data_IF_039968815313
#
_entry.id   IF_039968815313
#
_cell.length_a   1.000
_cell.length_b   1.000
_cell.length_c   1.000
_cell.angle_alpha   90.00
_cell.angle_beta   90.00
_cell.angle_gamma   90.00
#
_symmetry.space_group_name_H-M   'P 1'
#
loop_
_entity.id
_entity.type
_entity.pdbx_description
1 polymer ?
#
# COMPACT_ATOMS: atom_id res chain seq x y z
N UNK A 1 -29.56 11.19 -3.22
CA UNK A 1 -28.05 10.90 -3.22
C UNK A 1 -27.28 10.81 -2.44
N UNK A 2 -27.14 9.13 -2.22
CA UNK A 2 -26.65 8.62 -1.65
C UNK A 2 -24.88 8.90 -1.85
N UNK A 3 -24.48 10.10 -1.11
CA UNK A 3 -22.95 10.59 -1.48
C UNK A 3 -22.09 8.85 -0.77
N UNK A 4 -21.83 8.09 -1.70
CA UNK A 4 -20.69 6.71 -1.26
C UNK A 4 -19.43 7.78 -1.16
N UNK A 5 -19.68 7.52 0.08
CA UNK A 5 -18.08 7.66 1.05
C UNK A 5 -17.90 6.44 1.00
N UNK A 6 -16.62 6.17 0.03
CA UNK A 6 -16.19 5.00 0.11
C UNK A 6 -15.25 4.44 0.81
N UNK A 7 -15.94 4.02 1.77
CA UNK A 7 -15.37 3.44 3.23
C UNK A 7 -13.55 3.52 3.59
N UNK A 8 -12.96 4.23 3.65
CA UNK A 8 -11.69 4.18 3.65
C UNK A 8 -11.19 2.94 4.11
N UNK A 9 -11.08 2.37 4.38
CA UNK A 9 -10.94 0.75 5.05
C UNK A 9 -9.59 0.23 4.41
N UNK A 10 -9.33 -1.01 5.55
CA UNK A 10 -7.99 -1.55 5.15
C UNK A 10 -8.14 -2.37 3.83
N UNK A 11 -9.06 -2.82 3.59
CA UNK A 11 -9.86 -3.88 1.87
C UNK A 11 -9.53 -2.21 0.76
N UNK A 12 -9.77 -1.24 0.47
CA UNK A 12 -9.99 -0.28 0.27
C UNK A 12 -8.36 0.19 -0.15
N UNK A 13 -7.68 0.29 0.74
CA UNK A 13 -6.40 0.62 0.64
C UNK A 13 -5.17 -0.57 0.08
N UNK A 14 -5.78 -1.73 0.07
CA UNK A 14 -4.75 -2.55 -0.06
C UNK A 14 -5.35 -3.14 -1.46
N UNK A 15 -6.20 -2.80 -2.06
CA UNK A 15 -6.66 -3.08 -2.97
C UNK A 15 -6.04 -1.89 -4.00
N UNK A 16 -5.85 -1.01 -3.80
CA UNK A 16 -5.11 0.32 -4.27
C UNK A 16 -3.71 0.23 -4.12
N UNK A 17 -3.20 -0.42 -3.19
CA UNK A 17 -1.80 -0.72 -2.65
C UNK A 17 -1.30 -1.39 -3.89
N UNK A 18 -1.95 -2.67 -3.90
CA UNK A 18 -1.89 -3.81 -4.74
C UNK A 18 -1.74 -3.13 -6.59
N UNK A 19 -3.02 -2.46 -6.71
CA UNK A 19 -2.69 -2.25 -8.39
C UNK A 19 -1.64 -1.29 -8.16
N UNK A 20 -1.10 -0.65 -7.38
CA UNK A 20 0.23 -0.09 -7.30
C UNK A 20 1.10 -0.51 -7.89
N UNK A 21 1.26 -1.98 -7.02
CA UNK A 21 2.43 -2.54 -6.80
C UNK A 21 2.54 -3.19 -8.23
N UNK A 22 1.31 -4.06 -8.68
CA UNK A 22 1.45 -4.32 -10.23
C UNK A 22 2.01 -3.16 -11.56
N UNK A 23 1.76 -2.16 -11.29
CA UNK A 23 2.00 -0.92 -12.05
C UNK A 23 3.42 -0.42 -11.65
N UNK A 24 4.31 -1.28 -11.10
CA UNK A 24 5.55 -0.91 -10.37
C UNK A 24 5.52 0.90 -9.94
N UNK A 25 4.69 0.96 -9.07
CA UNK A 25 4.43 2.37 -8.93
C UNK A 25 5.10 2.14 -7.22
N UNK A 26 6.11 1.51 -6.84
CA UNK A 26 6.20 1.19 -5.81
C UNK A 26 6.44 2.55 -4.66
N UNK A 27 7.01 3.54 -5.04
CA UNK A 27 6.51 4.88 -3.70
C UNK A 27 4.94 5.01 -3.20
N UNK A 28 4.09 5.09 -4.66
CA UNK A 28 3.12 4.88 -4.06
C UNK A 28 2.08 3.93 -3.38
N UNK A 29 2.63 2.80 -4.32
CA UNK A 29 2.36 1.53 -3.36
C UNK A 29 2.61 1.56 -1.78
N UNK A 30 4.17 1.93 -1.63
CA UNK A 30 4.72 1.99 0.12
C UNK A 30 3.20 2.46 0.32
N UNK A 31 3.09 4.04 0.23
CA UNK A 31 2.24 4.79 1.11
C UNK A 31 0.55 4.32 1.24
N UNK A 32 0.24 3.65 0.14
CA UNK A 32 -0.91 3.04 -0.01
C UNK A 32 -1.03 2.05 0.82
N UNK A 33 0.14 1.13 1.25
CA UNK A 33 -0.04 0.25 2.74
C UNK A 33 0.02 0.88 3.90
N UNK A 34 0.84 1.37 4.07
CA UNK A 34 0.74 2.33 5.22
C UNK A 34 -0.31 2.79 5.70
N UNK A 35 -1.33 3.55 4.70
CA UNK A 35 -2.95 3.65 4.76
C UNK A 35 -3.57 2.46 5.27
N UNK A 36 -3.29 1.28 4.69
CA UNK A 36 -3.93 0.13 4.83
C UNK A 36 -3.89 -0.09 6.13
N UNK A 37 -2.74 -0.42 6.44
CA UNK A 37 -2.35 -0.70 8.12
C UNK A 37 -3.25 0.33 9.07
N UNK A 38 -3.03 1.78 8.79
CA UNK A 38 -3.82 2.63 9.50
C UNK A 38 -5.07 2.30 9.88
N UNK A 39 -5.68 2.07 8.87
CA UNK A 39 -7.33 2.03 8.55
C UNK A 39 -7.75 0.04 8.81
N UNK A 40 -6.73 -0.68 9.39
CA UNK A 40 -6.78 -2.10 10.15
C UNK A 40 -6.77 -1.86 11.52
N UNK A 41 -7.80 -2.45 12.13
CA UNK A 41 -7.67 -3.16 13.81
C UNK A 41 -7.63 -4.51 13.95
N UNK A 42 -7.52 -5.01 12.69
CA UNK A 42 -6.98 -6.54 12.84
C UNK A 42 -5.56 -6.83 12.78
N UNK A 43 -4.38 -7.40 14.06
CA UNK A 43 -3.02 -7.15 13.80
C UNK A 43 -2.51 -7.94 12.49
N UNK A 44 -3.02 -9.01 12.36
CA UNK A 44 -2.53 -9.42 11.13
C UNK A 44 -2.64 -8.54 9.80
N UNK A 45 -3.80 -7.79 9.34
CA UNK A 45 -3.68 -7.54 8.47
C UNK A 45 -3.00 -5.74 8.70
N UNK A 46 -2.72 -5.60 9.78
CA UNK A 46 -1.66 -4.31 9.86
C UNK A 46 -0.01 -5.16 9.68
N UNK A 47 -0.15 -5.96 10.15
CA UNK A 47 1.64 -6.76 9.68
C UNK A 47 1.89 -7.31 8.33
N UNK A 48 0.63 -8.05 7.73
CA UNK A 48 0.93 -7.64 6.59
C UNK A 48 1.18 -6.94 5.74
N UNK A 49 0.32 -5.64 6.14
CA UNK A 49 0.34 -4.11 5.23
C UNK A 49 2.07 -3.68 5.57
N UNK A 50 2.37 -3.82 6.79
CA UNK A 50 4.01 -3.00 6.86
C UNK A 50 4.98 -4.10 6.20
N UNK A 51 4.65 -5.37 6.29
CA UNK A 51 5.58 -6.43 5.36
C UNK A 51 5.32 -5.95 4.09
N UNK A 52 4.10 -5.75 3.59
CA UNK A 52 4.30 -5.18 1.92
C UNK A 52 4.80 -3.78 1.57
N UNK A 53 4.48 -2.86 2.65
CA UNK A 53 4.96 -1.20 2.57
C UNK A 53 6.75 -1.91 2.41
N UNK A 54 7.52 -2.64 3.19
CA UNK A 54 8.46 -2.91 3.35
C UNK A 54 9.10 -3.75 2.10
N UNK A 55 8.79 -4.34 1.44
CA UNK A 55 8.83 -5.03 0.33
C UNK A 55 8.75 -3.68 -0.96
N UNK A 56 7.48 -2.93 -0.84
CA UNK A 56 7.93 -1.96 -1.77
C UNK A 56 8.63 -0.90 -1.71
N UNK A 57 9.13 -0.56 -0.58
CA UNK A 57 10.55 -0.06 -0.04
C UNK A 57 11.49 -0.47 -0.50
N UNK A 58 12.20 -1.55 -0.23
CA UNK A 58 13.02 -2.69 -1.21
C UNK A 58 13.23 -2.35 -2.92
N UNK A 59 12.29 -2.37 -3.62
CA UNK A 59 11.47 -2.38 -4.80
C UNK A 59 12.14 -0.94 -5.20
N UNK A 60 11.32 0.44 -4.92
CA UNK A 60 12.13 1.77 -4.67
C UNK A 60 13.49 1.76 -4.92
N UNK A 61 14.17 0.82 -3.52
CA UNK A 61 15.40 1.98 -3.75
C UNK A 61 16.13 1.17 -4.53
N UNK A 62 15.82 -0.33 -5.08
CA UNK A 62 16.77 -1.14 -6.10
C UNK A 62 16.26 -0.43 -7.72
N UNK A 63 15.67 0.54 -7.78
CA UNK A 63 14.98 1.02 -8.92
C UNK A 63 16.22 2.32 -9.07
N UNK A 64 15.93 2.93 -8.03
CA UNK A 64 17.01 4.27 -8.10
C UNK A 64 18.27 3.84 -8.13
N UNK A 65 19.31 2.33 -7.51
CA UNK A 65 20.47 2.25 -7.93
C UNK A 65 20.42 1.81 -9.46
N UNK A 66 19.70 1.52 -10.24
CA UNK A 66 19.92 0.99 -11.53
C UNK A 66 19.44 2.05 -12.65
N UNK A 67 18.88 3.24 -11.70
CA UNK A 67 18.78 4.32 -13.15
C UNK A 67 19.57 5.55 -12.50
N UNK A 68 20.51 5.36 -11.44
CA UNK A 68 21.52 6.29 -11.22
C UNK A 68 23.19 5.96 -11.61
#
# INVERSE_FOLDING_TARGET
MRTDKKMESFIYYANLASNAERAKRFSLAEDLWNKAALYSSNGYNIEWAYNRMSFCKKQKDLIFYQTS
#
